data_IF_351133492980
#
_entry.id   IF_351133492980
#
_cell.length_a   1.000
_cell.length_b   1.000
_cell.length_c   1.000
_cell.angle_alpha   90.00
_cell.angle_beta   90.00
_cell.angle_gamma   90.00
#
_symmetry.space_group_name_H-M   'P 1'
#
loop_
_entity.id
_entity.type
_entity.pdbx_description
1 polymer ?
#
# COMPACT_ATOMS: atom_id res chain seq x y z
N UNK A 1 21.41 -24.90 13.22
CA UNK A 1 21.43 -23.46 12.05
C UNK A 1 19.34 -23.94 12.51
N UNK A 2 18.87 -22.86 13.44
CA UNK A 2 17.61 -23.01 13.52
C UNK A 2 16.98 -21.78 12.58
N UNK A 3 16.65 -23.12 11.62
CA UNK A 3 15.78 -22.40 10.36
C UNK A 3 14.61 -21.55 11.33
N UNK A 4 14.31 -20.23 11.00
CA UNK A 4 13.30 -18.95 11.29
C UNK A 4 12.39 -20.25 10.48
N UNK A 5 10.59 -20.37 11.52
CA UNK A 5 9.84 -20.45 10.89
C UNK A 5 9.34 -19.95 9.78
N UNK A 6 8.75 -20.58 8.66
CA UNK A 6 8.15 -19.88 7.70
C UNK A 6 6.89 -18.73 7.91
N UNK A 7 6.18 -18.77 9.03
CA UNK A 7 5.06 -18.36 9.63
C UNK A 7 5.47 -18.16 10.94
N UNK A 8 5.29 -17.01 11.65
CA UNK A 8 5.20 -16.49 13.02
C UNK A 8 3.96 -16.09 13.71
N UNK A 9 3.32 -15.92 14.99
CA UNK A 9 2.29 -15.69 15.84
C UNK A 9 2.86 -14.76 16.41
N UNK A 10 2.75 -13.34 16.04
CA UNK A 10 2.67 -12.41 16.81
C UNK A 10 1.40 -11.79 17.20
N UNK A 11 0.89 -11.30 18.63
CA UNK A 11 0.03 -10.80 19.41
C UNK A 11 -1.27 -11.32 18.58
N UNK A 12 -1.62 -12.22 18.29
CA UNK A 12 -2.60 -13.12 17.41
C UNK A 12 -2.33 -13.07 15.86
N UNK A 13 -1.44 -12.65 15.27
CA UNK A 13 -2.17 -12.16 13.75
C UNK A 13 -0.53 -12.75 13.40
N UNK A 14 -1.10 -13.80 12.08
CA UNK A 14 -0.11 -14.72 11.52
C UNK A 14 1.21 -13.74 10.79
N UNK A 15 2.59 -14.15 10.98
CA UNK A 15 3.05 -13.30 9.71
C UNK A 15 4.07 -13.82 8.72
N UNK A 16 4.28 -13.64 7.77
CA UNK A 16 5.29 -14.42 6.81
C UNK A 16 6.67 -13.77 7.87
N UNK A 17 7.73 -14.63 7.76
CA UNK A 17 9.42 -14.79 8.40
C UNK A 17 9.90 -13.98 7.23
N UNK A 18 9.57 -13.92 5.82
CA UNK A 18 10.23 -12.89 4.88
C UNK A 18 10.09 -11.08 5.24
N UNK A 19 8.62 -10.76 6.52
CA UNK A 19 8.40 -9.58 6.63
C UNK A 19 9.87 -8.90 7.49
N UNK A 20 10.48 -10.36 8.26
CA UNK A 20 11.43 -9.70 9.32
C UNK A 20 13.01 -9.97 8.37
N UNK A 21 12.96 -10.73 7.44
CA UNK A 21 13.82 -10.84 6.57
C UNK A 21 14.33 -10.04 5.58
N UNK A 22 13.36 -10.01 4.54
CA UNK A 22 13.38 -9.67 3.75
C UNK A 22 13.66 -8.08 3.05
N UNK A 23 14.37 -7.36 2.54
CA UNK A 23 14.29 -5.77 2.15
C UNK A 23 13.69 -4.70 1.42
N UNK A 24 13.49 -4.07 1.62
CA UNK A 24 12.35 -3.08 1.18
C UNK A 24 12.53 -1.42 1.43
N UNK A 25 12.53 -0.78 0.79
CA UNK A 25 12.72 0.85 0.47
C UNK A 25 12.17 1.13 -0.38
N UNK A 26 11.09 1.83 -1.21
CA UNK A 26 10.36 2.22 -1.71
C UNK A 26 11.18 2.94 -3.06
N UNK A 27 11.71 2.78 -4.16
CA UNK A 27 11.93 3.79 -4.88
C UNK A 27 11.20 4.75 -5.81
N UNK A 28 10.48 5.32 -5.49
CA UNK A 28 9.80 6.17 -6.18
C UNK A 28 9.94 7.14 -7.52
N UNK A 29 11.13 7.26 -7.93
CA UNK A 29 11.66 7.73 -8.70
C UNK A 29 12.43 7.01 -9.59
N UNK A 30 12.40 5.46 -9.77
CA UNK A 30 12.20 4.39 -10.10
C UNK A 30 10.68 4.01 -10.83
N UNK A 31 9.97 3.63 -9.79
CA UNK A 31 8.78 3.50 -10.35
C UNK A 31 7.96 3.99 -10.16
N UNK A 32 8.42 5.19 -10.40
CA UNK A 32 7.11 6.52 -10.71
C UNK A 32 5.77 6.34 -9.76
N UNK A 33 5.71 5.27 -8.97
CA UNK A 33 3.85 5.20 -8.57
C UNK A 33 3.34 4.45 -9.09
N UNK A 34 3.77 3.07 -10.13
CA UNK A 34 2.95 2.23 -10.99
C UNK A 34 1.72 1.49 -9.66
N UNK A 35 2.22 1.58 -8.73
CA UNK A 35 1.05 0.55 -7.77
C UNK A 35 0.09 0.73 -7.81
N UNK A 36 -0.18 2.38 -8.21
CA UNK A 36 -1.72 3.23 -8.23
C UNK A 36 -2.00 2.64 -9.71
N UNK A 37 -1.65 2.00 -10.94
CA UNK A 37 -2.27 1.95 -11.68
C UNK A 37 -2.14 1.04 -12.32
N UNK A 38 -1.09 -0.67 -11.93
CA UNK A 38 -1.15 -1.47 -12.04
C UNK A 38 -1.98 -2.50 -10.98
N UNK A 39 -2.78 -3.37 -11.28
CA UNK A 39 -3.62 -4.22 -10.37
C UNK A 39 -4.57 -4.74 -11.43
N UNK A 40 -5.24 -5.65 -10.92
CA UNK A 40 -6.45 -6.10 -11.50
C UNK A 40 -7.56 -5.68 -10.68
N UNK A 41 -7.75 -4.82 -9.62
CA UNK A 41 -8.72 -4.41 -8.78
C UNK A 41 -8.39 -3.31 -8.00
N UNK A 42 -9.01 -2.36 -7.50
CA UNK A 42 -8.62 -1.60 -6.68
C UNK A 42 -7.95 -2.18 -5.30
N UNK A 43 -7.48 -1.04 -4.61
CA UNK A 43 -6.55 -1.39 -3.26
C UNK A 43 -8.15 -1.82 -2.12
N UNK A 44 -8.19 -2.98 -1.77
CA UNK A 44 -9.25 -3.17 -0.36
C UNK A 44 -8.98 -1.94 0.45
N UNK A 45 -10.14 -2.06 1.43
CA UNK A 45 -10.36 -0.95 1.78
C UNK A 45 -12.01 -0.87 2.96
N UNK A 46 -11.77 -0.46 4.46
CA UNK A 46 -12.62 -0.75 4.87
C UNK A 46 -14.16 0.37 4.70
N UNK A 47 -14.90 -0.15 5.53
CA UNK A 47 -16.02 0.91 5.60
C UNK A 47 -15.80 2.24 6.21
N UNK A 48 -14.92 2.52 7.37
CA UNK A 48 -14.58 3.60 7.99
C UNK A 48 -13.44 4.49 6.48
N UNK A 49 -12.86 3.23 6.24
CA UNK A 49 -12.00 4.33 5.17
C UNK A 49 -13.09 4.98 4.07
N UNK A 50 -14.07 3.93 3.34
CA UNK A 50 -14.66 4.71 2.51
C UNK A 50 -15.40 6.13 3.22
N UNK A 51 -15.85 6.24 4.07
CA UNK A 51 -16.16 7.03 4.89
C UNK A 51 -15.10 8.56 4.87
N UNK A 52 -13.82 8.01 5.63
CA UNK A 52 -12.58 8.76 5.61
C UNK A 52 -12.25 9.59 3.49
N UNK A 53 -12.95 8.62 2.72
CA UNK A 53 -12.30 8.88 1.54
C UNK A 53 -13.18 9.90 1.03
N UNK A 54 -14.43 9.87 1.54
CA UNK A 54 -15.52 10.59 1.24
C UNK A 54 -15.48 11.69 2.17
N UNK A 55 -15.09 11.74 3.33
CA UNK A 55 -15.00 13.13 3.51
C UNK A 55 -13.55 14.02 3.09
N UNK A 56 -12.75 13.27 2.54
CA UNK A 56 -11.64 13.76 2.26
C UNK A 56 -11.78 14.53 0.28
N UNK A 57 -12.63 14.20 -0.29
CA UNK A 57 -13.68 13.94 -1.85
C UNK A 57 -13.41 15.59 -1.79
N UNK A 58 -13.86 16.46 -1.44
CA UNK A 58 -14.13 17.48 -1.59
C UNK A 58 -12.87 18.44 -1.51
N UNK A 59 -11.83 18.15 -0.61
CA UNK A 59 -10.46 18.60 -1.08
C UNK A 59 -9.60 18.15 -1.90
N UNK A 60 -9.77 17.04 -2.45
CA UNK A 60 -8.90 16.52 -3.51
C UNK A 60 -9.42 16.75 -4.46
N UNK A 61 -11.18 16.86 -5.08
CA UNK A 61 -11.77 16.60 -6.39
C UNK A 61 -11.39 17.41 -7.40
N UNK A 62 -10.84 18.68 -7.12
CA UNK A 62 -9.87 19.53 -8.23
C UNK A 62 -8.61 19.00 -8.67
N UNK A 63 -8.72 17.67 -8.57
CA UNK A 63 -6.88 17.83 -8.49
C UNK A 63 -7.35 16.02 -8.79
N UNK A 64 -8.43 15.54 -9.60
CA UNK A 64 -8.75 14.13 -9.82
C UNK A 64 -8.89 14.38 -11.16
N UNK A 65 -8.59 13.50 -12.27
CA UNK A 65 -8.86 13.45 -13.63
C UNK A 65 -10.59 13.57 -13.79
N UNK A 66 -10.83 14.10 -15.03
CA UNK A 66 -12.84 13.98 -15.52
C UNK A 66 -12.39 13.08 -15.63
N UNK A 67 -12.05 11.60 -15.67
CA UNK A 67 -12.52 10.18 -15.90
C UNK A 67 -12.67 9.69 -14.39
N UNK A 68 -12.01 9.90 -13.47
CA UNK A 68 -11.67 10.04 -12.12
C UNK A 68 -13.42 10.01 -11.51
N UNK A 69 -13.62 11.78 -11.46
CA UNK A 69 -14.69 12.41 -11.53
C UNK A 69 -15.71 11.70 -11.79
N UNK A 70 -16.13 11.24 -13.12
CA UNK A 70 -17.30 10.40 -13.56
C UNK A 70 -17.54 9.17 -12.94
N UNK A 71 -16.12 8.47 -12.42
CA UNK A 71 -16.31 7.13 -11.91
C UNK A 71 -16.85 7.08 -10.47
N UNK A 72 -16.10 8.16 -9.74
CA UNK A 72 -16.75 8.53 -8.52
C UNK A 72 -18.30 9.44 -8.50
N UNK A 73 -18.36 9.77 -9.66
CA UNK A 73 -20.00 10.62 -9.51
C UNK A 73 -21.37 9.14 -9.95
N UNK A 74 -20.87 8.21 -10.91
CA UNK A 74 -21.45 6.88 -10.79
C UNK A 74 -21.91 5.41 -9.58
N UNK A 75 -20.21 5.49 -9.09
CA UNK A 75 -20.29 4.39 -8.17
C UNK A 75 -19.57 4.56 -6.94
N UNK A 76 -19.25 6.05 -6.64
CA UNK A 76 -18.78 6.01 -5.25
C UNK A 76 -16.56 5.84 -5.30
N UNK A 77 -16.39 6.03 -4.03
CA UNK A 77 -15.05 6.20 -4.49
C UNK A 77 -14.58 4.30 -4.00
N UNK A 78 -15.24 3.33 -4.07
CA UNK A 78 -15.39 2.11 -3.49
C UNK A 78 -16.31 1.43 -4.38
N UNK A 79 -16.07 -0.17 -4.75
CA UNK A 79 -16.93 -0.35 -4.93
C UNK A 79 -16.89 -2.40 -4.71
N UNK A 80 -17.82 -3.03 -4.34
CA UNK A 80 -17.20 -4.42 -4.31
C UNK A 80 -16.97 -5.01 -5.56
N UNK A 81 -15.40 -5.83 -5.10
CA UNK A 81 -15.29 -6.81 -6.70
C UNK A 81 -16.12 -8.00 -6.88
N UNK A 82 -14.96 -9.02 -7.32
CA UNK A 82 -15.68 -10.19 -7.85
C UNK A 82 -16.14 -11.06 -7.01
N UNK A 83 -15.29 -10.47 -5.95
CA UNK A 83 -15.30 -11.57 -4.65
C UNK A 83 -15.98 -11.25 -3.14
N UNK A 84 -16.38 -10.14 -3.88
CA UNK A 84 -16.98 -9.02 -2.74
C UNK A 84 -16.35 -8.60 -1.67
N UNK A 85 -15.47 -8.02 -2.15
CA UNK A 85 -14.42 -6.71 -1.10
C UNK A 85 -14.56 -5.84 -1.81
N UNK A 86 -14.48 -5.02 -0.86
CA UNK A 86 -14.68 -3.84 -1.01
C UNK A 86 -13.27 -3.21 -1.37
N UNK A 87 -13.44 -2.48 -2.18
CA UNK A 87 -12.10 -1.89 -2.91
C UNK A 87 -11.95 -0.57 -3.65
N UNK A 88 -11.08 0.51 -3.24
CA UNK A 88 -11.10 1.54 -4.54
C UNK A 88 -11.93 1.70 -5.97
N UNK A 89 -12.42 2.75 -6.11
CA UNK A 89 -13.14 2.64 -7.42
C UNK A 89 -11.81 2.89 -8.27
N UNK A 90 -11.63 1.90 -9.75
CA UNK A 90 -10.58 2.57 -10.98
C UNK A 90 -11.34 3.01 -12.42
N UNK A 91 -10.16 3.56 -12.70
CA UNK A 91 -10.69 4.26 -13.97
C UNK A 91 -10.52 2.73 -14.67
N UNK A 92 -11.60 2.68 -15.62
CA UNK A 92 -11.25 1.31 -16.92
C UNK A 92 -10.88 0.71 -16.49
N UNK A 93 -10.91 0.07 -15.40
CA UNK A 93 -9.71 -1.60 -15.34
C UNK A 93 -8.60 -1.20 -14.78
N UNK A 94 -7.78 0.08 -14.47
CA UNK A 94 -6.61 0.40 -14.23
C UNK A 94 -6.70 0.99 -13.24
N UNK A 95 -6.06 2.54 -13.30
CA UNK A 95 -5.55 3.58 -12.47
C UNK A 95 -7.14 3.61 -11.25
N UNK A 96 -6.30 3.73 -10.01
CA UNK A 96 -7.06 4.22 -9.02
C UNK A 96 -7.81 5.53 -9.08
N UNK A 97 -8.81 5.98 -8.91
CA UNK A 97 -9.42 7.06 -8.98
C UNK A 97 -8.76 8.04 -8.13
N UNK A 98 -8.43 8.15 -7.27
CA UNK A 98 -6.67 8.92 -6.52
C UNK A 98 -6.49 9.43 -6.97
N UNK A 99 -5.52 8.94 -8.26
CA UNK A 99 -3.64 8.48 -8.83
C UNK A 99 -4.32 9.73 -9.42
N UNK A 100 -3.46 10.86 -10.08
CA UNK A 100 -2.87 11.23 -11.00
C UNK A 100 -1.94 11.24 -11.38
N UNK A 101 -1.49 11.25 -12.94
CA UNK A 101 -0.45 11.60 -13.71
C UNK A 101 0.55 13.08 -13.38
N UNK A 102 1.42 13.14 -13.31
CA UNK A 102 2.17 14.36 -12.92
C UNK A 102 2.63 15.33 -14.19
N UNK A 103 2.77 14.30 -15.25
CA UNK A 103 3.26 14.39 -16.64
C UNK A 103 1.86 15.25 -17.68
N UNK A 104 1.62 16.68 -17.84
CA UNK A 104 1.38 16.78 -18.64
C UNK A 104 0.37 16.66 -19.79
N UNK A 105 1.67 15.89 -20.76
CA UNK A 105 1.16 15.21 -21.93
C UNK A 105 1.45 13.89 -22.09
N UNK A 106 1.21 12.80 -21.23
CA UNK A 106 0.76 11.80 -21.67
C UNK A 106 -0.78 11.16 -22.08
N UNK A 107 -0.47 11.34 -23.25
CA UNK A 107 -0.99 11.03 -24.21
C UNK A 107 -0.94 9.29 -24.87
N UNK A 108 -1.46 8.50 -24.21
CA UNK A 108 -1.22 7.05 -24.60
C UNK A 108 -0.46 6.76 -25.98
N UNK A 109 -0.01 7.61 -26.53
CA UNK A 109 0.29 7.64 -28.47
C UNK A 109 2.08 8.60 -28.19
N UNK A 110 2.36 9.08 -27.58
CA UNK A 110 3.77 9.46 -27.67
C UNK A 110 4.78 8.69 -27.39
N UNK A 111 5.10 7.73 -28.09
CA UNK A 111 6.63 7.02 -27.96
C UNK A 111 7.66 7.64 -28.14
N UNK A 112 7.83 8.27 -26.71
CA UNK A 112 8.68 9.36 -26.51
C UNK A 112 8.95 10.35 -25.32
N UNK A 113 8.10 10.13 -24.40
CA UNK A 113 7.89 10.55 -23.39
C UNK A 113 8.19 9.92 -22.34
N UNK A 114 8.87 10.40 -21.30
CA UNK A 114 9.48 9.93 -19.98
C UNK A 114 8.09 9.38 -19.38
N UNK A 115 8.02 7.92 -18.42
CA UNK A 115 6.95 7.03 -18.03
C UNK A 115 6.16 8.02 -17.10
N UNK A 116 4.76 8.23 -17.07
CA UNK A 116 4.09 9.36 -16.31
C UNK A 116 4.50 9.05 -14.82
N UNK A 117 4.43 9.98 -14.16
CA UNK A 117 4.69 9.58 -12.79
C UNK A 117 3.35 9.93 -11.84
N UNK A 118 3.19 8.76 -11.31
CA UNK A 118 1.68 8.96 -10.40
C UNK A 118 1.31 9.08 -8.98
N UNK A 119 1.03 10.21 -8.89
CA UNK A 119 0.55 10.43 -7.31
C UNK A 119 -0.46 10.43 -6.83
N UNK A 120 -0.55 10.02 -5.35
CA UNK A 120 -2.04 9.61 -4.86
C UNK A 120 -2.55 10.95 -4.38
N UNK A 121 -3.39 11.28 -4.87
CA UNK A 121 -3.93 12.79 -3.90
C UNK A 121 -4.56 12.24 -3.21
N UNK A 122 -4.98 11.49 -2.23
CA UNK A 122 -4.99 11.70 -0.60
C UNK A 122 -4.36 11.76 -0.27
N UNK A 123 -2.94 11.02 -0.26
CA UNK A 123 -1.38 11.43 0.66
C UNK A 123 -1.13 12.64 0.21
N UNK A 124 -0.93 12.76 -1.03
CA UNK A 124 -0.79 14.49 -1.29
C UNK A 124 -1.40 15.71 -0.27
N UNK A 125 -2.72 15.35 -0.48
CA UNK A 125 -3.60 16.40 0.34
C UNK A 125 -3.25 16.01 2.30
N UNK A 126 -2.76 14.78 2.49
CA UNK A 126 -2.56 14.94 3.77
C UNK A 126 -0.99 15.51 4.18
N UNK A 127 -0.45 14.87 3.59
CA UNK A 127 0.88 15.65 3.59
C UNK A 127 1.24 17.12 3.04
N UNK A 128 0.21 17.65 2.91
CA UNK A 128 0.43 19.20 3.12
C UNK A 128 -1.26 19.79 3.90
N UNK A 129 -1.00 18.88 4.81
CA UNK A 129 -2.15 19.20 5.93
C UNK A 129 -3.84 19.61 5.89
N UNK A 130 -4.14 19.11 5.03
CA UNK A 130 -5.75 19.21 4.14
C UNK A 130 -6.58 18.25 4.54
N UNK A 131 -6.28 17.34 4.65
CA UNK A 131 -7.07 16.05 5.37
C UNK A 131 -6.51 15.47 6.58
N UNK A 132 -7.31 14.57 7.34
CA UNK A 132 -6.85 14.06 8.52
C UNK A 132 -6.29 12.11 8.06
N UNK A 133 -7.16 11.64 6.74
CA UNK A 133 -7.13 10.98 5.77
C UNK A 133 -6.09 10.51 5.17
N UNK A 134 -4.55 9.92 5.56
CA UNK A 134 -3.39 9.90 4.51
C UNK A 134 -4.04 9.03 2.57
N UNK A 135 -4.38 7.63 3.34
CA UNK A 135 -4.77 6.25 2.50
C UNK A 135 -5.13 5.27 2.92
N UNK A 136 -5.57 4.51 2.26
CA UNK A 136 -6.09 3.23 2.48
C UNK A 136 -4.76 2.24 3.41
N UNK A 137 -5.37 1.47 4.47
CA UNK A 137 -3.90 0.97 5.13
C UNK A 137 -3.70 0.08 4.28
N UNK A 138 -4.18 -0.72 3.36
CA UNK A 138 -3.76 -2.01 2.15
C UNK A 138 -2.79 -0.88 1.54
N UNK A 139 -2.95 0.13 1.01
CA UNK A 139 -2.38 1.22 0.40
C UNK A 139 -0.62 1.42 1.22
N UNK A 140 -0.73 1.71 2.02
CA UNK A 140 0.01 2.46 3.32
C UNK A 140 0.81 0.88 3.74
N UNK A 141 0.61 -0.11 3.87
CA UNK A 141 1.13 -1.39 4.30
C UNK A 141 2.24 -1.90 2.80
N UNK A 142 1.67 -1.58 1.89
CA UNK A 142 1.72 -2.43 0.66
C UNK A 142 3.93 -2.27 0.53
N UNK A 143 4.68 -3.33 0.05
CA UNK A 143 4.07 -4.44 0.21
C UNK A 143 3.20 -5.34 1.18
N UNK A 144 3.15 -5.11 1.98
CA UNK A 144 2.71 -6.73 3.16
C UNK A 144 0.93 -6.50 2.65
N UNK A 145 0.73 -7.55 2.32
CA UNK A 145 -0.53 -7.24 2.18
C UNK A 145 -1.59 -8.51 3.48
N UNK A 146 -2.28 -7.63 3.77
CA UNK A 146 -3.10 -8.42 4.74
C UNK A 146 -4.34 -9.90 3.90
N UNK A 147 -4.69 -10.71 4.61
CA UNK A 147 -5.59 -11.67 4.44
C UNK A 147 -6.63 -11.69 5.76
N UNK A 148 -7.74 -11.74 5.56
CA UNK A 148 -8.71 -12.03 7.02
C UNK A 148 -8.99 -13.31 6.63
N UNK A 149 -8.32 -14.40 7.33
CA UNK A 149 -9.46 -15.65 7.56
C UNK A 149 -10.50 -16.18 8.08
N UNK A 150 -11.18 -15.02 8.48
CA UNK A 150 -12.37 -15.64 9.46
C UNK A 150 -11.96 -15.73 11.35
N UNK A 151 -12.94 -15.15 11.95
CA UNK A 151 -13.17 -15.44 13.57
C UNK A 151 -11.50 -14.35 14.15
N UNK A 152 -11.39 -13.30 13.16
CA UNK A 152 -10.46 -12.52 13.71
C UNK A 152 -9.00 -13.04 13.48
N UNK A 153 -8.89 -13.91 12.77
CA UNK A 153 -7.58 -14.56 12.08
C UNK A 153 -7.08 -13.70 10.64
N UNK A 154 -5.75 -12.78 11.44
CA UNK A 154 -5.23 -12.03 10.32
C UNK A 154 -4.13 -12.42 9.79
N UNK A 155 -3.68 -12.66 8.39
CA UNK A 155 -2.02 -13.02 8.50
C UNK A 155 -1.73 -12.36 7.03
N UNK A 156 -0.14 -11.70 7.32
CA UNK A 156 0.50 -10.71 6.76
C UNK A 156 1.58 -11.51 5.79
N UNK A 157 1.38 -11.05 4.85
CA UNK A 157 2.16 -11.60 3.83
C UNK A 157 2.88 -10.63 3.21
N UNK A 158 4.33 -11.04 2.61
CA UNK A 158 5.19 -10.28 1.45
C UNK A 158 4.62 -10.79 0.11
N UNK A 159 4.25 -9.49 -0.77
CA UNK A 159 4.05 -9.37 -2.02
C UNK A 159 5.33 -9.39 -2.53
N UNK A 160 5.86 -10.48 -3.07
CA UNK A 160 6.46 -9.76 -4.55
C UNK A 160 5.93 -9.75 -6.18
N UNK A 161 6.23 -8.39 -6.46
CA UNK A 161 5.87 -7.99 -7.08
C UNK A 161 7.02 -7.52 -8.29
N UNK A 162 6.98 -7.22 -9.34
CA UNK A 162 8.46 -7.05 -10.54
C UNK A 162 8.19 -5.62 -10.30
N UNK A 163 7.22 -4.94 -10.67
CA UNK A 163 6.96 -3.01 -10.56
C UNK A 163 8.07 -2.78 -9.62
N UNK A 164 8.18 -3.66 -7.73
CA UNK A 164 8.67 -3.25 -6.95
C UNK A 164 10.34 -4.03 -7.49
N UNK A 165 10.96 -4.51 -7.98
CA UNK A 165 12.57 -4.73 -8.19
C UNK A 165 13.57 -3.65 -7.14
N UNK A 166 13.54 -2.48 -7.74
CA UNK A 166 13.83 -1.63 -7.54
C UNK A 166 14.07 -0.90 -5.97
N UNK A 167 12.71 -1.04 -5.40
CA UNK A 167 12.56 -1.30 -3.94
C UNK A 167 13.28 -2.00 -3.26
N UNK A 168 13.50 -3.63 -3.63
CA UNK A 168 13.85 -4.63 -2.88
C UNK A 168 15.90 -4.16 -3.10
N UNK A 169 15.62 -3.94 -3.96
CA UNK A 169 17.56 -3.43 -4.01
C UNK A 169 17.94 -2.38 -3.52
N UNK A 170 17.29 -0.81 -3.38
CA UNK A 170 17.34 -0.19 -2.57
C UNK A 170 16.86 -0.49 -0.92
N UNK A 171 16.31 -1.14 -0.51
CA UNK A 171 16.03 -2.17 0.70
C UNK A 171 17.24 -2.75 1.01
N UNK A 172 17.86 -3.40 0.30
CA UNK A 172 19.22 -4.06 0.39
C UNK A 172 20.32 -2.90 0.81
N UNK A 173 20.59 -2.11 0.59
CA UNK A 173 21.51 -1.41 -0.18
C UNK A 173 21.64 -0.24 1.15
N UNK A 174 20.30 -0.14 1.69
CA UNK A 174 19.94 0.58 3.07
C UNK A 174 19.89 -0.29 3.98
N UNK A 175 20.21 -1.86 3.88
CA UNK A 175 19.69 -2.76 5.97
C UNK A 175 19.03 -1.99 5.93
N UNK A 176 17.28 -1.95 5.36
CA UNK A 176 16.16 -1.66 6.03
C UNK A 176 15.10 -3.04 5.43
N UNK A 177 14.97 -4.10 6.48
CA UNK A 177 14.34 -4.96 6.38
C UNK A 177 12.42 -4.39 6.39
N UNK A 178 11.93 -4.94 5.65
CA UNK A 178 10.28 -4.47 5.73
C UNK A 178 9.85 -3.80 6.57
N UNK A 179 9.73 -5.09 7.80
CA UNK A 179 8.82 -4.48 8.90
C UNK A 179 9.52 -2.75 9.75
N UNK A 180 10.89 -2.72 9.53
CA UNK A 180 11.40 -1.43 9.55
C UNK A 180 11.08 -0.46 8.73
N UNK A 181 10.73 -0.78 7.71
CA UNK A 181 10.56 0.26 6.52
C UNK A 181 9.10 0.65 6.44
N UNK A 182 8.23 -0.39 7.30
CA UNK A 182 6.87 -0.18 7.28
C UNK A 182 6.24 0.41 8.79
N UNK A 183 7.41 0.42 9.49
CA UNK A 183 6.99 0.93 10.79
C UNK A 183 5.94 1.49 11.76
N UNK A 184 5.44 2.87 10.51
CA UNK A 184 4.29 3.48 10.95
C UNK A 184 2.85 3.11 10.20
N UNK A 185 2.74 2.41 8.92
CA UNK A 185 1.67 1.67 8.80
C UNK A 185 0.87 0.95 9.64
N UNK A 186 2.43 -0.29 10.25
CA UNK A 186 2.15 -1.40 10.71
C UNK A 186 1.81 -0.88 12.99
N UNK A 187 2.04 0.27 12.98
CA UNK A 187 1.51 0.98 14.32
C UNK A 187 0.22 1.03 13.92
N UNK A 188 -0.17 1.89 12.58
CA UNK A 188 -1.46 2.55 12.41
C UNK A 188 -2.46 1.52 12.52
N UNK A 189 -1.94 0.49 11.72
CA UNK A 189 -2.73 -0.79 11.88
C UNK A 189 -2.99 -1.76 13.01
N UNK A 190 -1.97 -1.55 14.09
CA UNK A 190 -2.06 -2.52 14.65
C UNK A 190 -1.49 -2.81 16.26
N UNK A 191 -1.17 -1.24 16.12
CA UNK A 191 -0.55 -0.56 17.50
C UNK A 191 0.83 -0.38 17.88
N UNK A 192 1.05 0.46 18.81
CA UNK A 192 2.85 0.47 19.03
C UNK A 192 3.28 -0.62 19.90
N UNK A 193 2.20 -0.74 20.89
CA UNK A 193 2.69 -2.15 21.74
C UNK A 193 2.77 -3.68 20.46
N UNK A 194 2.13 -4.50 19.70
CA UNK A 194 2.25 -4.93 19.16
C UNK A 194 3.36 -4.78 17.71
N UNK A 195 3.75 -3.64 17.72
CA UNK A 195 4.92 -3.38 16.86
C UNK A 195 6.31 -3.78 17.58
N UNK A 196 5.83 -3.34 18.88
CA UNK A 196 7.52 -3.74 20.22
C UNK A 196 7.77 -5.05 19.61
N UNK A 197 6.43 -5.97 19.73
CA UNK A 197 6.72 -6.97 20.07
C UNK A 197 7.26 -7.96 18.80
N UNK A 198 6.59 -7.76 17.64
CA UNK A 198 7.08 -7.67 16.33
C UNK A 198 8.72 -7.41 16.60
N UNK A 199 9.20 -6.40 16.94
CA UNK A 199 11.10 -5.84 16.70
C UNK A 199 11.24 -7.00 17.68
N UNK A 200 10.65 -7.07 19.24
CA UNK A 200 11.55 -8.22 20.11
C UNK A 200 11.87 -9.62 19.35
N UNK A 201 10.47 -10.00 18.49
CA UNK A 201 10.99 -11.51 17.88
C UNK A 201 11.55 -11.23 16.93
N UNK A 202 11.54 -10.06 16.30
CA UNK A 202 12.74 -10.13 14.95
C UNK A 202 13.83 -9.98 15.26
N UNK A 203 14.59 -9.32 16.51
CA UNK A 203 15.96 -9.00 17.32
C UNK A 203 16.08 -10.79 17.84
N UNK A 204 15.68 -11.38 18.25
CA UNK A 204 15.47 -12.74 19.06
C UNK A 204 15.92 -13.95 17.85
N UNK A 205 15.01 -13.64 16.74
CA UNK A 205 15.60 -14.99 15.55
C UNK A 205 16.55 -14.05 14.54
N UNK A 206 16.82 -13.27 14.37
CA UNK A 206 17.91 -12.67 13.78
C UNK A 206 19.34 -13.06 14.58
N UNK A 207 18.97 -12.96 15.85
CA UNK A 207 20.32 -12.84 16.53
C UNK A 207 21.22 -14.54 16.74
N UNK A 208 20.27 -15.28 16.81
CA UNK A 208 20.33 -16.62 16.99
C UNK A 208 21.02 -17.14 15.15
N UNK A 209 20.87 -16.50 14.24
CA UNK A 209 21.69 -16.98 13.09
C UNK A 209 23.11 -16.30 12.69
N UNK A 210 23.46 -15.94 13.69
CA UNK A 210 24.79 -15.48 13.79
C UNK A 210 25.91 -16.19 14.88
#
# INVERSE_FOLDING_TARGET
MNKIPPILEIGGVLISSEILTEFFCCDYEKCKGICCVEGDAGAPVTLEEIADMEEALDTVWSQLSASAQSVIDKQGVAYADKDGEMVTSIVRGKECVFARSLSPSASPRDEGSQDPCWLCMLEKAYREGKTKFCKPISCALYPIREKNFGNGLIGLNYHRWEVCRDAKEKGKALNLPIYKFLKEPLIRRFGKEWYQELCEVAEQLLSEDV
#
